data_IF_981607547118
#
_entry.id   IF_981607547118
#
_cell.length_a   1.000
_cell.length_b   1.000
_cell.length_c   1.000
_cell.angle_alpha   90.00
_cell.angle_beta   90.00
_cell.angle_gamma   90.00
#
_symmetry.space_group_name_H-M   'P 1'
#
loop_
_entity.id
_entity.type
_entity.pdbx_description
1 polymer ?
#
# COMPACT_ATOMS: atom_id res chain seq x y z
N UNK A 1 -22.62 -26.54 -8.85
CA UNK A 1 -22.34 -25.26 -9.13
C UNK A 1 -21.01 -24.81 -9.92
N UNK A 2 -21.03 -23.80 -10.81
CA UNK A 2 -19.66 -23.35 -11.29
C UNK A 2 -18.58 -23.50 -10.09
N UNK A 3 -19.01 -23.04 -9.37
CA UNK A 3 -18.06 -22.88 -7.86
C UNK A 3 -17.50 -24.40 -7.88
N UNK A 4 -18.31 -25.34 -7.70
CA UNK A 4 -17.91 -26.88 -6.50
C UNK A 4 -17.29 -27.70 -8.10
N UNK A 5 -17.71 -27.41 -9.37
CA UNK A 5 -16.76 -28.04 -10.40
C UNK A 5 -15.29 -27.08 -10.31
N UNK A 6 -15.08 -25.88 -10.10
CA UNK A 6 -13.76 -25.64 -10.35
C UNK A 6 -12.88 -26.00 -9.37
N UNK A 7 -13.83 -25.95 -7.80
CA UNK A 7 -12.48 -26.78 -6.69
C UNK A 7 -12.35 -28.16 -6.99
N UNK A 8 -13.40 -28.74 -7.75
CA UNK A 8 -13.13 -30.30 -7.47
C UNK A 8 -12.09 -30.75 -8.97
N UNK A 9 -11.99 -29.31 -10.05
CA UNK A 9 -11.17 -30.17 -10.93
C UNK A 9 -9.73 -29.38 -10.55
N UNK A 10 -9.77 -28.04 -10.12
CA UNK A 10 -8.84 -27.35 -9.43
C UNK A 10 -7.82 -28.19 -8.03
N UNK A 11 -8.63 -29.67 -7.54
CA UNK A 11 -8.04 -29.70 -6.50
C UNK A 11 -6.82 -30.68 -6.39
N UNK A 12 -6.20 -31.38 -7.80
CA UNK A 12 -4.78 -31.58 -7.95
C UNK A 12 -3.64 -30.66 -8.27
N UNK A 13 -4.22 -29.02 -8.69
CA UNK A 13 -3.39 -28.29 -8.57
C UNK A 13 -3.27 -27.17 -7.22
N UNK A 14 -3.76 -28.14 -6.57
CA UNK A 14 -3.81 -27.03 -4.66
C UNK A 14 -4.74 -25.75 -5.22
N UNK A 15 -6.11 -25.67 -5.81
CA UNK A 15 -6.81 -24.54 -5.92
C UNK A 15 -7.16 -24.56 -4.70
N UNK A 16 -7.37 -23.06 -4.26
CA UNK A 16 -7.97 -22.53 -3.05
C UNK A 16 -8.74 -21.07 -3.27
N UNK A 17 -9.63 -20.77 -2.41
CA UNK A 17 -10.30 -19.49 -2.69
C UNK A 17 -9.12 -18.90 -1.82
N UNK A 18 -8.64 -17.59 -2.68
CA UNK A 18 -8.13 -16.33 -2.62
C UNK A 18 -9.25 -15.61 -2.20
N UNK A 19 -9.16 -14.70 -1.15
CA UNK A 19 -9.88 -13.57 -0.90
C UNK A 19 -9.03 -12.89 0.12
N UNK A 20 -8.07 -12.26 -0.26
CA UNK A 20 -7.39 -11.13 0.70
C UNK A 20 -8.18 -10.15 1.63
N UNK A 21 -8.46 -10.38 2.65
CA UNK A 21 -8.87 -9.66 4.01
C UNK A 21 -8.74 -8.34 3.95
N UNK A 22 -8.82 -7.54 4.57
CA UNK A 22 -8.53 -5.86 5.04
C UNK A 22 -7.14 -6.27 5.91
N UNK A 23 -7.41 -7.29 6.63
CA UNK A 23 -5.96 -7.62 7.25
C UNK A 23 -5.13 -8.13 7.01
N UNK A 24 -4.77 -8.94 6.01
CA UNK A 24 -3.95 -9.60 5.17
C UNK A 24 -3.29 -8.67 3.73
N UNK A 25 -4.33 -7.94 3.52
CA UNK A 25 -3.85 -6.87 2.63
C UNK A 25 -3.03 -5.76 3.35
N UNK A 26 -3.16 -5.73 4.12
CA UNK A 26 -2.50 -4.58 5.08
C UNK A 26 -0.82 -5.48 5.44
N UNK A 27 -1.23 -6.46 6.07
CA UNK A 27 0.18 -7.10 6.51
C UNK A 27 0.85 -7.81 5.41
N UNK A 28 0.42 -7.86 4.40
CA UNK A 28 1.21 -8.43 2.79
C UNK A 28 1.68 -6.80 2.28
N UNK A 29 1.63 -5.12 3.21
CA UNK A 29 1.97 -4.24 2.28
C UNK A 29 1.34 -3.78 0.92
N UNK A 30 -0.15 -4.32 0.78
CA UNK A 30 -1.00 -4.31 -0.55
C UNK A 30 -1.84 -2.37 -0.52
N UNK A 31 -1.14 -2.22 -1.02
CA UNK A 31 -1.88 -0.65 -1.16
C UNK A 31 -2.97 -0.86 -1.74
N UNK A 32 -4.33 0.24 -1.32
CA UNK A 32 -5.49 0.41 -2.18
C UNK A 32 -5.78 1.32 -2.58
N UNK A 33 -5.99 2.24 -3.62
CA UNK A 33 -6.24 3.34 -3.98
C UNK A 33 -7.64 3.62 -3.30
N UNK A 34 -7.57 4.71 -2.80
CA UNK A 34 -9.12 5.64 -1.98
C UNK A 34 -9.07 5.11 -0.86
N UNK A 35 -8.50 4.28 0.03
CA UNK A 35 -8.07 3.77 1.27
C UNK A 35 -6.73 4.35 1.65
N UNK A 36 -5.46 4.17 0.68
CA UNK A 36 -3.79 4.39 1.61
C UNK A 36 -3.34 5.35 0.81
N UNK A 37 -3.94 5.74 -0.76
CA UNK A 37 -3.52 6.66 -1.25
C UNK A 37 -4.38 6.93 -2.51
N UNK A 38 -4.35 8.27 -3.10
CA UNK A 38 -5.32 9.04 -4.00
C UNK A 38 -4.59 9.79 -5.15
N UNK A 39 -5.20 10.47 -5.81
CA UNK A 39 -4.67 11.09 -6.85
C UNK A 39 -3.56 12.21 -6.54
N UNK A 40 -3.63 12.64 -4.98
CA UNK A 40 -3.16 13.76 -4.82
C UNK A 40 -1.27 13.00 -4.49
N UNK A 41 -1.11 11.89 -4.14
CA UNK A 41 -0.08 11.48 -3.60
C UNK A 41 0.95 10.51 -5.20
N UNK A 42 1.54 11.20 -4.62
CA UNK A 42 2.96 10.71 -5.66
C UNK A 42 3.82 9.24 -5.69
N UNK A 43 4.29 8.51 -6.32
CA UNK A 43 4.71 7.45 -5.90
C UNK A 43 5.65 6.89 -4.81
N UNK A 44 6.62 8.58 -4.41
CA UNK A 44 7.42 8.13 -3.80
C UNK A 44 7.03 8.11 -2.09
N UNK A 45 6.07 8.83 -2.10
CA UNK A 45 5.13 8.94 -0.51
C UNK A 45 4.61 7.71 -0.65
N UNK A 46 4.07 6.87 -1.37
CA UNK A 46 3.40 6.05 -1.54
C UNK A 46 4.46 4.76 -1.01
N UNK A 47 6.07 4.94 -0.92
CA UNK A 47 6.55 3.85 -0.77
C UNK A 47 7.30 2.99 -1.77
N UNK A 48 6.90 3.40 -3.41
CA UNK A 48 6.56 2.82 -4.47
C UNK A 48 7.97 2.89 -5.34
N UNK A 49 9.22 3.67 -4.69
CA UNK A 49 10.41 3.54 -4.83
C UNK A 49 11.27 2.39 -5.88
N UNK A 50 10.84 1.28 -5.32
CA UNK A 50 11.31 0.03 -6.08
C UNK A 50 11.15 -0.57 -7.38
N UNK A 51 9.59 0.27 -7.09
CA UNK A 51 9.16 -0.06 -9.22
C UNK A 51 9.40 1.33 -9.97
N UNK A 52 9.91 2.29 -9.63
CA UNK A 52 10.36 3.95 -10.17
C UNK A 52 11.55 3.38 -10.99
N UNK A 53 12.06 3.14 -12.25
CA UNK A 53 13.20 3.49 -12.89
C UNK A 53 13.04 4.58 -14.03
N UNK A 54 13.20 5.84 -13.27
CA UNK A 54 13.86 7.09 -13.52
C UNK A 54 14.96 6.73 -14.36
N UNK A 55 16.05 5.37 -14.17
CA UNK A 55 17.66 5.93 -14.85
C UNK A 55 17.28 5.39 -16.47
N UNK A 56 16.08 4.93 -16.75
CA UNK A 56 16.02 3.57 -17.92
C UNK A 56 15.98 4.79 -18.97
N UNK A 57 15.88 4.96 -20.19
CA UNK A 57 15.79 5.31 -21.56
C UNK A 57 14.39 5.14 -21.78
N UNK A 58 13.47 4.56 -21.37
CA UNK A 58 12.26 4.19 -21.49
C UNK A 58 11.41 5.77 -21.33
N UNK A 59 10.67 6.21 -22.01
CA UNK A 59 10.10 7.11 -21.96
C UNK A 59 8.76 7.14 -21.75
N UNK A 60 8.29 7.28 -20.63
CA UNK A 60 6.85 7.01 -19.77
C UNK A 60 6.31 8.71 -19.47
N UNK A 61 4.81 8.52 -19.09
CA UNK A 61 4.21 9.49 -18.68
C UNK A 61 4.15 9.64 -16.87
N UNK A 62 4.74 10.73 -17.13
CA UNK A 62 5.35 11.49 -15.22
C UNK A 62 6.33 10.98 -15.14
N UNK A 63 7.46 10.47 -15.89
CA UNK A 63 9.05 10.45 -15.87
C UNK A 63 9.25 11.47 -14.96
N UNK A 64 9.33 13.37 -15.94
CA UNK A 64 10.03 14.13 -15.83
C UNK A 64 9.74 14.78 -14.42
N UNK A 65 8.20 14.85 -13.77
CA UNK A 65 7.92 15.03 -12.61
C UNK A 65 8.97 14.40 -11.48
N UNK A 66 8.81 13.17 -11.84
CA UNK A 66 9.25 11.78 -10.85
C UNK A 66 10.68 11.95 -10.55
N UNK A 67 11.50 12.55 -11.98
CA UNK A 67 13.04 12.85 -11.57
C UNK A 67 12.86 14.56 -11.03
N UNK A 68 11.62 15.09 -10.71
CA UNK A 68 12.04 16.42 -9.93
C UNK A 68 12.14 15.91 -8.72
N UNK A 69 11.16 15.08 -8.74
CA UNK A 69 10.45 14.90 -6.73
C UNK A 69 11.73 14.11 -6.42
N UNK A 70 12.68 13.45 -6.77
CA UNK A 70 13.38 12.53 -6.77
C UNK A 70 14.48 13.36 -6.41
N UNK A 71 14.51 14.36 -6.60
CA UNK A 71 16.00 15.21 -6.35
C UNK A 71 15.54 16.55 -5.62
N UNK A 72 13.80 17.09 -5.24
CA UNK A 72 13.68 17.99 -4.60
C UNK A 72 12.91 17.54 -2.49
N UNK A 73 12.92 15.84 -3.01
CA UNK A 73 12.26 14.84 -2.28
C UNK A 73 10.68 15.27 -2.01
N UNK A 74 10.44 14.64 -0.58
CA UNK A 74 8.82 14.49 -0.59
C UNK A 74 9.10 14.58 1.04
N UNK A 75 7.69 15.58 1.86
CA UNK A 75 7.21 15.59 2.02
C UNK A 75 6.26 14.96 3.77
N UNK A 76 5.86 14.25 2.72
CA UNK A 76 5.11 12.91 3.41
C UNK A 76 5.52 11.66 2.81
N UNK A 77 5.30 10.36 4.10
CA UNK A 77 5.41 9.25 3.51
C UNK A 77 4.91 8.02 4.49
N UNK A 78 4.23 7.39 3.54
CA UNK A 78 3.32 6.23 3.62
C UNK A 78 4.04 5.08 4.30
N UNK A 79 3.67 4.82 6.07
CA UNK A 79 4.53 4.01 6.74
C UNK A 79 3.46 3.35 7.22
N UNK A 80 4.10 1.84 7.73
CA UNK A 80 3.78 0.77 8.37
C UNK A 80 4.05 1.23 9.53
N UNK A 81 3.05 0.58 10.48
CA UNK A 81 3.21 1.11 11.82
C UNK A 81 2.77 -0.53 12.57
N UNK A 82 3.58 -1.06 13.89
CA UNK A 82 3.85 -1.94 14.90
C UNK A 82 3.07 -1.54 15.78
N UNK A 83 1.55 -2.57 16.38
CA UNK A 83 1.18 -1.65 17.57
C UNK A 83 1.10 -3.54 18.20
N UNK A 84 1.68 -3.05 19.49
CA UNK A 84 2.18 -3.90 20.22
C UNK A 84 0.80 -3.86 21.10
N UNK A 85 -0.66 -4.76 20.39
CA UNK A 85 -1.77 -4.35 21.63
C UNK A 85 -2.18 -5.90 21.34
N UNK A 86 -3.15 -6.72 22.02
CA UNK A 86 -3.86 -7.77 21.88
C UNK A 86 -4.95 -7.31 21.00
N UNK A 87 -5.63 -6.40 21.10
CA UNK A 87 -7.02 -5.89 20.24
C UNK A 87 -6.64 -4.66 19.83
N UNK A 88 -7.15 -3.95 18.42
CA UNK A 88 -7.35 -2.97 18.66
C UNK A 88 -8.67 -2.24 18.09
N UNK A 89 -9.51 -1.77 18.79
CA UNK A 89 -11.13 -1.03 18.94
C UNK A 89 -10.90 0.25 18.20
N UNK A 90 -9.90 0.27 17.47
CA UNK A 90 -10.26 1.77 16.01
C UNK A 90 -11.05 1.35 15.01
N UNK A 91 -12.18 1.96 15.10
CA UNK A 91 -12.91 2.53 14.02
C UNK A 91 -12.92 3.64 13.17
N UNK A 92 -12.52 4.42 13.42
CA UNK A 92 -12.25 5.63 13.03
C UNK A 92 -10.52 6.01 12.76
N UNK A 93 -10.47 6.78 11.86
CA UNK A 93 -9.31 7.48 11.79
C UNK A 93 -8.65 8.28 13.03
N UNK A 94 -7.14 7.98 13.57
CA UNK A 94 -7.09 8.64 14.64
C UNK A 94 -5.46 9.27 14.13
N UNK A 95 -5.39 10.64 14.21
CA UNK A 95 -4.37 11.17 14.49
C UNK A 95 -2.68 10.42 15.58
N UNK A 96 -2.16 10.10 14.88
CA UNK A 96 -1.07 10.04 15.98
C UNK A 96 0.20 10.88 16.02
N UNK A 97 0.53 11.09 17.17
CA UNK A 97 1.61 12.23 17.29
C UNK A 97 3.22 11.08 18.10
N UNK A 98 4.11 11.77 18.22
CA UNK A 98 5.45 11.72 18.29
C UNK A 98 5.66 11.85 19.70
N UNK A 99 6.43 12.25 20.48
CA UNK A 99 6.84 12.38 22.20
C UNK A 99 6.43 13.91 21.64
N UNK A 100 7.26 14.29 21.17
CA UNK A 100 6.72 16.28 20.28
C UNK A 100 5.70 16.70 20.51
N UNK A 101 4.38 15.99 20.77
CA UNK A 101 3.14 16.44 19.82
C UNK A 101 3.21 16.55 18.01
N UNK A 102 4.29 16.15 17.49
CA UNK A 102 3.88 16.03 15.98
C UNK A 102 3.22 15.21 15.65
N UNK A 103 2.04 15.60 14.81
CA UNK A 103 1.31 14.90 13.96
C UNK A 103 1.83 13.99 12.56
N UNK A 104 2.00 12.43 13.11
CA UNK A 104 2.67 11.67 12.25
C UNK A 104 1.52 11.12 11.09
N UNK A 105 0.63 11.17 11.32
CA UNK A 105 -0.77 10.67 9.93
C UNK A 105 -2.20 11.20 10.18
N UNK A 106 -2.84 12.15 9.29
CA UNK A 106 -4.19 12.26 9.24
C UNK A 106 -4.74 10.92 9.10
#
# INVERSE_FOLDING_TARGET
MLYDELFSSGKEFSVEPGCPNLIERIESALLSAGNDFDSDDNPYECSFDKYIDIGSDINYLGKKALIEISKTGINKKLMGVLIDLDKIEVTESIPLYNNNNICLLY
#
